data_IF_660157017932
#
_entry.id   IF_660157017932
#
_cell.length_a   1.000
_cell.length_b   1.000
_cell.length_c   1.000
_cell.angle_alpha   90.00
_cell.angle_beta   90.00
_cell.angle_gamma   90.00
#
_symmetry.space_group_name_H-M   'P 1'
#
loop_
_entity.id
_entity.type
_entity.pdbx_description
1 polymer ?
#
# COMPACT_ATOMS: atom_id res chain seq x y z
N UNK A 1 -4.91 35.54 -7.77
CA UNK A 1 -3.80 34.74 -7.19
C UNK A 1 -4.43 33.31 -7.22
N UNK A 2 -3.25 32.41 -7.57
CA UNK A 2 -3.55 31.06 -7.38
C UNK A 2 -3.57 30.64 -6.18
N UNK A 3 -4.43 29.24 -6.31
CA UNK A 3 -4.66 29.28 -4.39
C UNK A 3 -2.90 28.65 -3.58
N UNK A 4 -3.27 29.63 -2.44
CA UNK A 4 -1.68 29.53 -1.79
C UNK A 4 -1.65 27.84 -1.25
N UNK A 5 -2.47 26.85 -0.90
CA UNK A 5 -2.35 25.52 -1.10
C UNK A 5 -2.06 24.76 -2.45
N UNK A 6 -2.14 25.45 -2.97
CA UNK A 6 -1.57 24.85 -4.17
C UNK A 6 -0.09 24.96 -5.24
N UNK A 7 0.11 25.96 -4.18
CA UNK A 7 1.76 26.27 -5.09
C UNK A 7 2.54 25.39 -5.34
N UNK A 8 2.50 23.89 -4.64
CA UNK A 8 3.61 22.77 -4.77
C UNK A 8 2.99 22.25 -5.77
N UNK A 9 2.00 22.86 -6.52
CA UNK A 9 1.41 21.57 -7.53
C UNK A 9 1.77 22.15 -8.65
N UNK A 10 2.50 21.54 -9.78
CA UNK A 10 2.96 22.51 -11.26
C UNK A 10 1.86 21.21 -11.80
N UNK A 11 0.66 22.43 -11.93
CA UNK A 11 -0.49 22.49 -13.14
C UNK A 11 -0.31 22.69 -14.45
N UNK A 12 0.98 23.44 -15.05
CA UNK A 12 1.15 23.79 -16.21
C UNK A 12 2.22 22.52 -17.09
N UNK A 13 2.19 21.32 -16.15
CA UNK A 13 3.10 20.13 -17.05
C UNK A 13 2.21 19.28 -16.95
N UNK A 14 1.70 19.10 -18.31
CA UNK A 14 0.69 18.09 -18.59
C UNK A 14 1.21 16.56 -18.96
N UNK A 15 2.31 16.84 -18.63
CA UNK A 15 3.33 15.36 -19.11
C UNK A 15 3.47 14.24 -17.77
N UNK A 16 3.20 15.32 -16.22
CA UNK A 16 4.12 14.69 -15.44
C UNK A 16 2.50 14.56 -14.62
N UNK A 17 1.59 14.01 -14.89
CA UNK A 17 0.32 13.16 -13.98
C UNK A 17 0.96 11.65 -13.45
N UNK A 18 1.29 11.54 -12.60
CA UNK A 18 2.17 10.61 -11.77
C UNK A 18 0.62 9.95 -11.64
N UNK A 19 0.34 8.80 -12.06
CA UNK A 19 -0.34 7.87 -11.15
C UNK A 19 -0.34 7.08 -10.10
N UNK A 20 -1.40 7.55 -9.07
CA UNK A 20 -1.44 7.07 -7.47
C UNK A 20 -2.20 6.11 -7.43
N UNK A 21 -1.47 4.70 -7.39
CA UNK A 21 -2.58 3.54 -7.21
C UNK A 21 -2.92 3.69 -6.10
N UNK A 22 -3.97 2.48 -5.88
CA UNK A 22 -5.28 2.72 -4.80
C UNK A 22 -4.85 0.89 -4.32
N UNK A 23 -4.41 1.04 -3.25
CA UNK A 23 -4.43 -0.30 -2.35
C UNK A 23 -6.12 -0.64 -1.62
N UNK A 24 -6.45 -1.47 -2.15
CA UNK A 24 -7.73 -2.25 -2.22
C UNK A 24 -7.95 -3.15 -1.00
N UNK A 25 -8.89 -2.46 -0.17
CA UNK A 25 -9.07 -2.17 1.42
C UNK A 25 -9.49 -3.71 2.02
N UNK A 26 -9.10 -4.61 2.94
CA UNK A 26 -9.26 -5.85 2.99
C UNK A 26 -11.04 -5.70 4.10
N UNK A 27 -11.60 -4.49 3.83
CA UNK A 27 -12.76 -4.14 4.95
C UNK A 27 -13.65 -5.09 4.91
N UNK A 28 -14.02 -4.99 3.04
CA UNK A 28 -15.58 -5.58 2.38
C UNK A 28 -14.81 -6.39 1.73
N UNK A 29 -15.55 -7.51 2.35
CA UNK A 29 -16.18 -8.68 2.60
C UNK A 29 -16.22 -9.93 1.39
N UNK A 30 -16.75 -9.38 -0.10
CA UNK A 30 -16.99 -9.20 -0.51
C UNK A 30 -16.10 -9.45 -1.74
N UNK A 31 -14.66 -8.55 -1.28
CA UNK A 31 -13.63 -7.96 -2.55
C UNK A 31 -12.21 -8.93 -1.71
N UNK A 32 -12.89 -9.64 -0.26
CA UNK A 32 -11.61 -10.23 -0.26
C UNK A 32 -10.48 -11.25 -0.85
N UNK A 33 -9.72 -11.05 -1.62
CA UNK A 33 -9.02 -12.03 -2.32
C UNK A 33 -7.80 -12.73 -1.06
N UNK A 34 -7.71 -13.97 -1.44
CA UNK A 34 -6.66 -14.52 -0.55
C UNK A 34 -5.08 -14.26 -1.28
N UNK A 35 -3.79 -13.90 -0.55
CA UNK A 35 -3.05 -14.26 -1.17
C UNK A 35 -2.17 -15.03 -0.79
N UNK A 36 -0.83 -15.49 -1.43
CA UNK A 36 0.07 -16.63 -0.72
C UNK A 36 1.23 -16.46 -0.07
N UNK A 37 1.30 -16.88 1.24
CA UNK A 37 2.51 -16.57 1.56
C UNK A 37 3.46 -18.02 1.87
N UNK A 38 4.30 -17.95 1.60
CA UNK A 38 5.19 -18.79 1.19
C UNK A 38 5.27 -19.86 2.91
N UNK A 39 5.37 -19.73 3.83
CA UNK A 39 4.91 -20.50 4.61
C UNK A 39 3.58 -20.60 5.94
N UNK A 40 2.99 -19.72 5.27
CA UNK A 40 1.65 -19.69 5.82
C UNK A 40 0.11 -20.05 4.97
N UNK A 41 0.92 -20.61 3.52
CA UNK A 41 0.09 -20.71 2.71
C UNK A 41 -0.78 -19.53 2.05
N UNK A 42 -2.21 -19.72 2.24
CA UNK A 42 -3.84 -18.86 1.28
C UNK A 42 -3.88 -17.89 2.46
N UNK A 43 -3.58 -16.97 3.13
CA UNK A 43 -3.96 -16.24 4.05
C UNK A 43 -5.27 -15.49 3.66
N UNK A 44 -6.24 -14.28 4.14
CA UNK A 44 -7.28 -13.79 3.98
C UNK A 44 -6.99 -12.83 5.43
N UNK A 45 -6.62 -11.41 4.68
CA UNK A 45 -6.42 -10.24 6.08
C UNK A 45 -7.67 -9.23 5.65
N UNK A 46 -8.10 -9.41 6.76
CA UNK A 46 -9.08 -8.02 7.20
C UNK A 46 -8.77 -6.85 8.30
N UNK A 47 -9.70 -6.09 8.12
CA UNK A 47 -9.29 -5.11 8.98
C UNK A 47 -8.07 -4.44 8.53
N UNK A 48 -7.26 -4.10 7.32
CA UNK A 48 -6.21 -3.84 6.72
C UNK A 48 -6.38 -2.27 6.51
N UNK A 49 -8.04 -1.59 7.13
CA UNK A 49 -7.58 0.14 6.58
C UNK A 49 -6.66 0.41 7.02
N UNK A 50 -6.14 0.70 8.30
CA UNK A 50 -5.28 1.51 8.96
C UNK A 50 -4.32 1.42 8.26
N UNK A 51 -3.04 0.23 7.81
CA UNK A 51 -2.23 -0.09 6.91
C UNK A 51 -2.42 0.58 5.51
N UNK A 52 -3.42 0.33 4.92
CA UNK A 52 -4.01 0.80 3.65
C UNK A 52 -3.87 2.50 3.62
N UNK A 53 -4.33 2.65 4.60
CA UNK A 53 -4.59 4.55 4.78
C UNK A 53 -2.86 4.92 5.01
N UNK A 54 -2.07 4.62 6.06
CA UNK A 54 -0.89 5.24 6.23
C UNK A 54 -0.50 4.86 4.72
N UNK A 55 0.10 4.16 3.80
CA UNK A 55 0.24 3.75 2.45
C UNK A 55 -0.22 4.75 1.58
N UNK A 56 -1.19 5.09 1.54
CA UNK A 56 -1.87 5.99 1.20
C UNK A 56 -1.55 7.30 1.17
N UNK A 57 -1.07 7.96 2.56
CA UNK A 57 -0.46 9.16 3.00
C UNK A 57 1.11 9.27 2.42
N UNK A 58 1.63 7.92 2.37
CA UNK A 58 3.03 8.43 1.87
C UNK A 58 2.93 8.18 0.61
N UNK A 59 2.45 7.21 -0.07
CA UNK A 59 2.00 7.47 -1.70
C UNK A 59 1.85 8.89 -2.16
N UNK A 60 0.89 9.25 -1.59
CA UNK A 60 0.48 10.66 -2.27
C UNK A 60 1.45 11.72 -1.44
N UNK A 61 1.81 11.69 -0.33
CA UNK A 61 3.02 12.66 -0.08
C UNK A 61 4.44 12.85 -1.05
N UNK A 62 4.27 11.60 -1.27
CA UNK A 62 5.55 10.65 -2.58
C UNK A 62 5.38 11.48 -3.78
N UNK A 63 4.22 11.48 -4.36
CA UNK A 63 4.11 11.67 -5.57
C UNK A 63 3.30 12.94 -5.72
N UNK A 64 3.00 13.95 -4.91
CA UNK A 64 2.84 15.69 -4.59
C UNK A 64 4.06 16.31 -4.08
N UNK A 65 5.17 15.35 -3.56
CA UNK A 65 6.78 16.54 -3.21
C UNK A 65 7.82 15.86 -3.81
N UNK A 66 7.84 17.04 -4.50
CA UNK A 66 9.70 16.53 -4.92
C UNK A 66 10.89 16.14 -4.01
N UNK A 67 10.73 17.16 -3.16
CA UNK A 67 11.54 17.44 -1.83
C UNK A 67 11.80 15.71 -1.23
N UNK A 68 9.96 15.45 -0.63
CA UNK A 68 9.66 14.56 0.08
C UNK A 68 10.58 13.27 -0.96
N UNK A 69 10.01 13.05 -2.19
CA UNK A 69 10.49 11.82 -2.93
C UNK A 69 11.80 11.26 -3.23
N UNK A 70 12.51 12.59 -2.84
CA UNK A 70 14.11 12.61 -2.76
C UNK A 70 14.72 12.20 -1.08
N UNK A 71 13.99 12.32 -0.37
CA UNK A 71 14.52 12.17 0.76
C UNK A 71 13.70 10.23 1.17
N UNK A 72 12.56 10.18 0.78
CA UNK A 72 12.41 8.79 0.93
C UNK A 72 12.94 7.71 -0.24
N UNK A 73 13.61 8.16 -1.68
CA UNK A 73 14.23 8.04 -2.25
C UNK A 73 16.40 7.38 -1.56
N UNK A 74 16.48 8.58 -0.65
CA UNK A 74 17.83 8.43 -0.02
C UNK A 74 17.11 7.26 0.78
N UNK A 75 16.35 6.95 1.69
CA UNK A 75 16.18 6.11 2.82
C UNK A 75 15.83 4.44 2.36
N UNK A 76 15.34 4.64 1.26
CA UNK A 76 14.50 3.63 1.17
C UNK A 76 15.13 1.84 1.20
N UNK A 77 16.62 2.25 1.24
CA UNK A 77 17.34 0.73 1.12
C UNK A 77 17.24 0.28 2.46
N UNK A 78 17.39 1.09 3.48
CA UNK A 78 17.29 1.28 4.68
C UNK A 78 16.13 0.58 5.50
N UNK A 79 14.81 1.22 4.95
CA UNK A 79 13.52 0.88 5.40
C UNK A 79 12.95 -0.13 4.33
N UNK A 80 12.28 -1.08 5.24
CA UNK A 80 11.48 -1.94 4.18
C UNK A 80 10.26 -1.23 3.88
N UNK A 81 9.18 -0.86 4.76
CA UNK A 81 8.31 -0.13 4.76
C UNK A 81 8.29 0.62 3.54
N UNK A 82 9.29 1.56 3.75
CA UNK A 82 9.47 2.68 2.60
C UNK A 82 10.00 2.45 1.19
N UNK A 83 10.88 0.83 1.16
CA UNK A 83 11.15 0.34 0.09
C UNK A 83 9.90 -0.08 -0.66
N UNK A 84 8.84 -0.85 0.34
CA UNK A 84 7.67 -0.96 -0.49
C UNK A 84 6.43 0.33 -1.27
N UNK A 85 5.98 1.49 -0.53
CA UNK A 85 6.19 2.67 -0.74
C UNK A 85 6.74 3.22 -1.99
N UNK A 86 7.72 2.85 -2.15
CA UNK A 86 8.58 3.30 -3.21
C UNK A 86 8.50 2.81 -4.58
N UNK A 87 7.96 0.94 -4.14
CA UNK A 87 7.86 0.21 -5.30
C UNK A 87 6.76 0.34 -6.01
N UNK A 88 5.42 0.68 -4.96
CA UNK A 88 3.69 0.91 -5.96
C UNK A 88 3.68 2.18 -6.22
N UNK A 89 4.47 3.10 -6.05
CA UNK A 89 4.08 4.84 -7.02
C UNK A 89 4.85 4.36 -7.97
N UNK A 90 6.09 3.57 -7.99
CA UNK A 90 6.92 3.59 -9.68
C UNK A 90 6.62 2.37 -10.34
N UNK A 91 6.08 0.94 -9.78
CA UNK A 91 5.87 -0.12 -10.29
C UNK A 91 4.23 -0.39 -10.68
N UNK A 92 3.32 0.22 -9.60
CA UNK A 92 1.94 0.06 -9.22
C UNK A 92 1.60 -0.82 -8.98
N UNK A 93 0.37 -1.90 -8.15
CA UNK A 93 0.28 -2.40 -7.78
C UNK A 93 0.01 -3.62 -8.34
N UNK A 94 0.48 -4.56 -7.96
CA UNK A 94 0.26 -6.41 -8.26
C UNK A 94 -0.24 -7.12 -7.55
N UNK A 95 -0.19 -8.49 -7.83
CA UNK A 95 -0.49 -9.52 -7.06
C UNK A 95 0.43 -9.77 -5.66
N UNK A 96 1.78 -9.25 -5.63
CA UNK A 96 2.91 -9.35 -5.09
C UNK A 96 2.57 -8.34 -4.03
N UNK A 97 2.04 -7.11 -4.96
CA UNK A 97 1.75 -5.81 -3.61
C UNK A 97 0.74 -6.60 -2.29
N UNK A 98 0.09 -7.55 -2.70
CA UNK A 98 -0.65 -7.41 -1.53
C UNK A 98 0.17 -8.90 -0.78
N UNK A 99 0.72 -10.07 -1.12
CA UNK A 99 1.86 -10.63 -0.45
C UNK A 99 2.64 -10.37 0.12
N UNK A 100 3.18 -8.63 0.00
CA UNK A 100 4.03 -8.02 0.69
C UNK A 100 3.28 -7.39 1.98
N UNK A 101 2.77 -6.67 1.43
CA UNK A 101 1.53 -6.18 2.58
C UNK A 101 1.03 -7.04 3.62
N UNK A 102 0.71 -8.38 3.32
CA UNK A 102 0.68 -9.51 4.64
C UNK A 102 1.76 -9.75 4.86
N UNK A 103 2.84 -9.79 4.74
CA UNK A 103 4.43 -10.09 5.41
C UNK A 103 4.35 -8.76 6.25
N UNK A 104 4.34 -7.71 6.08
CA UNK A 104 4.37 -6.75 6.57
C UNK A 104 3.56 -6.46 8.27
N UNK A 105 2.07 -6.81 7.97
CA UNK A 105 0.98 -7.07 8.93
C UNK A 105 1.36 -8.27 9.62
N UNK A 106 1.87 -9.31 9.03
CA UNK A 106 1.96 -10.60 10.12
C UNK A 106 3.32 -10.46 11.03
N UNK A 107 4.07 -9.44 10.31
CA UNK A 107 5.73 -9.53 11.16
C UNK A 107 5.79 -8.18 12.04
N UNK A 108 4.79 -7.46 11.84
CA UNK A 108 5.06 -6.25 12.29
C UNK A 108 3.89 -6.06 13.74
N UNK A 109 2.89 -6.84 13.54
CA UNK A 109 1.88 -6.76 14.44
C UNK A 109 1.40 -8.21 15.11
N UNK A 110 2.45 -9.16 14.82
CA UNK A 110 1.67 -10.56 14.80
C UNK A 110 0.28 -10.74 15.02
N UNK A 111 -0.49 -10.95 14.28
CA UNK A 111 -1.94 -11.02 14.52
C UNK A 111 -2.26 -12.26 15.12
N UNK A 112 -3.82 -12.96 15.74
CA UNK A 112 -4.13 -14.23 15.53
C UNK A 112 -4.26 -14.83 14.54
N UNK A 113 -3.82 -16.00 14.09
CA UNK A 113 -4.18 -16.40 13.07
C UNK A 113 -5.19 -17.51 12.90
N UNK A 114 -6.33 -17.43 12.46
CA UNK A 114 -7.46 -18.34 12.60
C UNK A 114 -7.30 -18.73 11.02
N UNK A 115 -7.51 -20.48 11.78
CA UNK A 115 -7.65 -21.00 10.17
C UNK A 115 -9.30 -21.11 10.16
N UNK A 116 -9.48 -21.08 8.87
CA UNK A 116 -11.11 -20.90 7.97
C UNK A 116 -11.85 -22.27 7.83
N UNK A 117 -12.33 -22.57 8.98
CA UNK A 117 -13.11 -23.82 8.46
C UNK A 117 -14.29 -23.22 7.72
N UNK A 118 -14.79 -24.22 6.89
CA UNK A 118 -15.84 -23.89 5.38
C UNK A 118 -16.77 -24.66 6.14
N UNK A 119 -17.73 -24.03 6.75
CA UNK A 119 -18.93 -24.87 7.10
C UNK A 119 -20.18 -25.12 5.95
N UNK A 120 -19.96 -26.41 5.93
CA UNK A 120 -20.41 -27.10 5.00
C UNK A 120 -21.65 -27.12 5.18
N UNK A 121 -23.00 -25.93 4.99
CA UNK A 121 -24.05 -26.14 5.49
C UNK A 121 -24.76 -27.13 3.83
N UNK A 122 -24.74 -28.12 4.31
CA UNK A 122 -25.71 -28.98 2.49
C UNK A 122 -27.22 -28.89 3.05
#
# INVERSE_FOLDING_TARGET
MPNPLLRNLDINNPKNIKLLPILKNGSRAEELKSCTIAELGKVILNNTCAFDTLASIFMTAYCDSNNYQKQIDAIKEHDTYIQFISIIVTKGITASTYSDRAKFIINMLNPELKQLDFVLFF
#
